data_IF_774886520165
#
_entry.id   IF_774886520165
#
_cell.length_a   1.000
_cell.length_b   1.000
_cell.length_c   1.000
_cell.angle_alpha   90.00
_cell.angle_beta   90.00
_cell.angle_gamma   90.00
#
_symmetry.space_group_name_H-M   'P 1'
#
loop_
_entity.id
_entity.type
_entity.pdbx_description
1 polymer ?
#
# COMPACT_ATOMS: atom_id res chain seq x y z
N UNK A 1 4.93 18.33 6.84
CA UNK A 1 5.75 18.36 8.06
C UNK A 1 4.51 17.27 8.90
N UNK A 2 4.79 16.72 9.63
CA UNK A 2 4.32 15.61 10.40
C UNK A 2 3.68 16.24 11.80
N UNK A 3 1.88 15.39 11.72
CA UNK A 3 0.49 15.99 12.34
C UNK A 3 0.29 15.13 13.46
N UNK A 4 1.07 14.06 14.08
CA UNK A 4 0.66 13.23 15.13
C UNK A 4 1.47 13.76 16.16
N UNK A 5 2.23 14.99 16.28
CA UNK A 5 2.34 15.64 17.82
C UNK A 5 3.84 14.70 18.35
N UNK A 6 4.59 14.05 17.39
CA UNK A 6 5.18 12.78 18.15
C UNK A 6 7.17 13.17 17.94
N UNK A 7 6.76 14.90 17.73
CA UNK A 7 8.13 15.53 17.35
C UNK A 7 8.16 15.46 15.32
N UNK A 8 10.38 16.01 15.56
CA UNK A 8 10.22 15.54 14.21
C UNK A 8 10.85 14.58 13.45
N UNK A 9 10.72 13.81 12.01
CA UNK A 9 10.95 13.02 11.69
C UNK A 9 12.74 13.08 10.87
N UNK A 10 13.47 11.66 11.75
CA UNK A 10 15.12 12.31 11.38
C UNK A 10 15.16 11.36 10.12
N UNK A 11 15.36 11.79 8.49
CA UNK A 11 15.43 11.49 7.65
C UNK A 11 16.98 11.82 7.61
N UNK A 12 17.42 10.63 6.61
CA UNK A 12 18.92 10.70 6.31
C UNK A 12 18.72 11.31 4.71
N UNK A 13 18.09 11.03 4.27
CA UNK A 13 17.61 11.13 2.54
C UNK A 13 16.47 11.88 2.24
N UNK A 14 16.02 12.72 1.47
CA UNK A 14 14.92 12.61 0.74
C UNK A 14 14.83 12.57 -1.13
N UNK A 15 13.47 11.96 -1.60
CA UNK A 15 12.99 11.69 -2.78
C UNK A 15 12.21 12.60 -3.18
N UNK A 16 12.26 13.12 -4.26
CA UNK A 16 11.44 13.82 -5.05
C UNK A 16 9.99 13.18 -5.17
N UNK A 17 9.20 13.96 -5.02
CA UNK A 17 7.56 13.47 -5.42
C UNK A 17 7.58 12.92 -6.37
N UNK A 18 7.72 13.28 -7.39
CA UNK A 18 7.64 12.76 -8.82
C UNK A 18 8.66 12.57 -9.76
N UNK A 19 9.44 11.56 -9.05
CA UNK A 19 10.04 10.50 -10.03
C UNK A 19 9.70 9.76 -11.20
N UNK A 20 10.84 9.56 -11.98
CA UNK A 20 9.70 8.53 -13.65
C UNK A 20 9.49 7.69 -13.23
N UNK A 21 9.08 6.70 -13.54
CA UNK A 21 8.76 5.46 -13.06
C UNK A 21 9.81 3.97 -13.98
N UNK A 22 10.14 3.25 -13.84
CA UNK A 22 11.15 2.30 -13.60
C UNK A 22 10.95 1.76 -14.83
N UNK A 23 11.83 1.78 -16.10
CA UNK A 23 11.93 1.65 -17.31
C UNK A 23 11.97 -0.07 -17.59
N UNK A 24 11.57 -0.43 -18.62
CA UNK A 24 10.85 -2.00 -19.03
C UNK A 24 11.94 -2.89 -18.81
N UNK A 25 13.99 -2.93 -18.51
CA UNK A 25 14.36 -3.75 -18.59
C UNK A 25 14.47 -4.09 -16.60
N UNK A 26 14.00 -3.02 -15.98
CA UNK A 26 13.90 -2.73 -14.41
C UNK A 26 13.29 -3.74 -14.08
N UNK A 27 11.87 -4.22 -14.85
CA UNK A 27 10.75 -4.65 -14.37
C UNK A 27 11.50 -6.39 -14.55
N UNK A 28 10.60 -6.85 -13.37
CA UNK A 28 10.96 -8.54 -13.63
C UNK A 28 9.20 -9.14 -13.50
N UNK A 29 8.73 -10.31 -13.93
CA UNK A 29 7.79 -10.98 -13.62
C UNK A 29 6.77 -10.92 -12.48
N UNK A 30 6.10 -10.43 -11.65
CA UNK A 30 5.14 -10.57 -10.76
C UNK A 30 5.64 -12.00 -10.15
N UNK A 31 6.10 -12.71 -9.10
CA UNK A 31 6.32 -13.75 -9.01
C UNK A 31 6.18 -13.94 -7.57
N UNK A 32 6.37 -13.19 -6.17
CA UNK A 32 5.93 -13.58 -5.22
C UNK A 32 4.95 -13.07 -4.77
N UNK A 33 4.24 -14.09 -3.92
CA UNK A 33 2.61 -13.94 -3.30
C UNK A 33 2.92 -12.32 -2.23
N UNK A 34 1.47 -11.61 -2.00
CA UNK A 34 1.23 -11.09 -0.87
C UNK A 34 -0.02 -11.18 -0.48
N UNK A 35 0.47 -11.73 1.00
CA UNK A 35 -0.83 -12.33 1.72
C UNK A 35 -1.68 -11.43 2.10
N UNK A 36 -2.97 -11.69 1.67
CA UNK A 36 -4.00 -10.18 2.34
C UNK A 36 -4.60 -10.70 3.82
N UNK A 37 -4.50 -12.44 3.93
CA UNK A 37 -5.20 -12.93 5.57
C UNK A 37 -6.50 -13.13 5.27
N UNK A 38 -7.12 -12.82 4.13
CA UNK A 38 -8.37 -12.60 3.81
C UNK A 38 -8.96 -14.14 2.79
N UNK A 39 -9.42 -14.96 3.36
CA UNK A 39 -9.64 -16.38 2.31
C UNK A 39 -10.16 -16.25 1.38
N UNK A 40 -11.26 -15.55 1.33
CA UNK A 40 -12.10 -15.59 0.22
C UNK A 40 -10.72 -14.13 -1.01
N UNK A 41 -10.12 -13.56 -0.85
CA UNK A 41 -9.06 -13.12 -1.62
C UNK A 41 -7.92 -13.59 -1.85
N UNK A 42 -6.89 -14.60 -1.08
CA UNK A 42 -6.12 -15.11 -1.14
C UNK A 42 -6.58 -16.15 -2.37
N UNK A 43 -7.88 -16.67 -2.01
CA UNK A 43 -7.98 -18.34 -2.59
C UNK A 43 -8.70 -17.81 -4.33
N UNK A 44 -9.53 -16.68 -4.25
CA UNK A 44 -10.19 -16.14 -5.86
C UNK A 44 -9.06 -15.64 -6.20
N UNK A 45 -8.47 -14.65 -5.88
CA UNK A 45 -8.17 -13.38 -6.50
C UNK A 45 -6.55 -13.41 -5.57
N UNK A 46 -5.58 -14.32 -5.90
CA UNK A 46 -4.27 -14.16 -5.44
C UNK A 46 -3.83 -12.96 -5.85
N UNK A 47 -2.94 -11.91 -4.80
CA UNK A 47 -2.27 -10.43 -5.41
C UNK A 47 -0.96 -10.91 -5.14
N UNK A 48 0.25 -10.33 -6.07
CA UNK A 48 1.28 -10.75 -5.95
C UNK A 48 2.09 -9.50 -6.13
N UNK A 49 3.65 -9.52 -5.56
CA UNK A 49 4.21 -8.28 -4.89
C UNK A 49 4.57 -7.20 -6.53
N UNK A 50 4.44 -6.43 -6.61
CA UNK A 50 4.30 -5.19 -7.78
C UNK A 50 3.29 -5.03 -8.76
N UNK A 51 2.13 -5.65 -8.43
CA UNK A 51 0.78 -5.93 -8.65
C UNK A 51 -0.03 -4.62 -8.50
N UNK A 52 -0.50 -4.04 -9.69
CA UNK A 52 -1.69 -3.37 -9.02
C UNK A 52 -3.77 -3.57 -9.01
N UNK A 53 -3.88 -3.83 -7.79
CA UNK A 53 -4.75 -4.64 -7.93
C UNK A 53 -6.39 -2.81 -7.15
N UNK A 54 -7.24 -2.92 -7.87
CA UNK A 54 -8.29 -2.12 -7.92
C UNK A 54 -8.82 -2.73 -6.79
N UNK A 55 -9.77 -2.28 -5.77
CA UNK A 55 -10.85 -1.76 -4.99
C UNK A 55 -11.72 -1.39 -5.69
N UNK A 56 -13.14 -1.81 -5.83
CA UNK A 56 -14.33 -0.98 -6.20
C UNK A 56 -15.27 -1.59 -5.97
N UNK A 57 -16.04 -0.38 -5.77
CA UNK A 57 -17.42 -0.49 -5.15
C UNK A 57 -18.58 0.10 -4.33
N UNK A 58 -19.44 0.13 -3.92
CA UNK A 58 -20.11 1.34 -3.14
C UNK A 58 -20.16 1.56 -2.12
N UNK A 59 -20.88 2.99 -1.58
CA UNK A 59 -20.61 3.44 -0.27
C UNK A 59 -20.88 2.05 0.82
N UNK A 60 -19.94 2.23 2.05
CA UNK A 60 -19.94 1.59 2.76
C UNK A 60 -19.81 -0.43 2.58
N UNK A 61 -19.92 -0.99 1.79
CA UNK A 61 -19.20 -2.02 1.40
C UNK A 61 -17.77 -2.40 1.49
N UNK A 62 -17.15 -1.93 2.97
CA UNK A 62 -16.08 -2.40 3.46
C UNK A 62 -14.83 -2.23 2.44
N UNK A 63 -14.74 -1.43 1.20
CA UNK A 63 -13.53 -0.98 0.73
C UNK A 63 -12.02 -0.71 1.41
N UNK A 64 -12.29 0.25 2.64
CA UNK A 64 -11.32 0.43 3.69
C UNK A 64 -10.59 -0.84 4.27
N UNK A 65 -11.88 -1.43 4.94
CA UNK A 65 -11.56 -2.57 5.82
C UNK A 65 -10.72 -3.68 4.90
N UNK A 66 -11.14 -4.15 3.77
CA UNK A 66 -10.37 -5.09 3.24
C UNK A 66 -8.84 -4.26 3.10
N UNK A 67 -8.32 -3.11 2.60
CA UNK A 67 -7.12 -2.41 2.82
C UNK A 67 -6.61 -2.66 4.28
N UNK A 68 -7.35 -2.17 4.68
CA UNK A 68 -6.61 -2.57 6.69
C UNK A 68 -6.23 -3.86 6.99
N UNK A 69 -7.32 -4.94 6.62
CA UNK A 69 -6.82 -6.39 7.12
C UNK A 69 -6.13 -6.40 6.32
N UNK A 70 -5.60 -6.47 4.69
CA UNK A 70 -4.66 -6.64 4.16
C UNK A 70 -2.72 -5.97 4.63
N UNK A 71 -3.17 -5.03 5.57
CA UNK A 71 -2.36 -4.51 6.32
C UNK A 71 -1.92 -5.18 7.18
N UNK A 72 -2.62 -5.78 8.39
CA UNK A 72 -2.43 -6.61 9.25
C UNK A 72 -2.26 -8.18 9.40
N UNK A 73 -2.55 -8.74 7.99
CA UNK A 73 -2.07 -9.68 7.32
C UNK A 73 -0.62 -9.91 6.98
N UNK A 74 -0.43 -8.27 6.37
CA UNK A 74 1.14 -8.12 5.97
C UNK A 74 1.93 -8.44 7.12
N UNK A 75 1.44 -7.07 7.91
CA UNK A 75 2.16 -7.12 9.60
C UNK A 75 2.22 -8.78 10.24
N UNK A 76 1.48 -9.87 10.08
CA UNK A 76 1.63 -11.16 10.85
C UNK A 76 2.57 -11.87 9.89
N UNK A 77 2.74 -11.72 8.37
CA UNK A 77 4.19 -12.71 8.16
C UNK A 77 5.15 -11.95 8.60
N UNK A 78 5.03 -10.77 8.92
CA UNK A 78 6.94 -10.13 8.97
C UNK A 78 7.48 -10.88 10.66
N UNK A 79 6.18 -11.28 11.35
CA UNK A 79 6.70 -12.12 12.42
C UNK A 79 6.84 -13.55 12.48
N UNK A 80 6.51 -14.02 11.43
CA UNK A 80 6.52 -15.54 11.23
C UNK A 80 7.94 -16.13 10.38
N UNK A 81 8.38 -14.89 9.18
CA UNK A 81 9.13 -15.16 8.24
C UNK A 81 10.72 -14.59 8.92
N UNK A 82 11.48 -15.20 9.77
CA UNK A 82 12.59 -15.08 11.06
C UNK A 82 13.95 -15.12 9.77
N UNK A 83 13.77 -15.24 8.05
CA UNK A 83 14.97 -15.87 7.37
C UNK A 83 15.15 -15.40 6.11
N UNK A 84 13.80 -14.68 5.81
CA UNK A 84 13.64 -13.51 4.41
C UNK A 84 14.02 -12.36 4.59
N UNK A 85 14.85 -11.94 3.67
CA UNK A 85 15.47 -10.40 2.93
C UNK A 85 14.38 -9.48 2.72
N UNK A 86 13.23 -9.51 3.32
CA UNK A 86 11.94 -9.36 2.51
C UNK A 86 10.60 -8.50 3.79
N UNK A 87 11.41 -6.90 4.19
CA UNK A 87 11.04 -6.09 5.08
C UNK A 87 9.66 -5.76 3.76
N UNK A 88 8.58 -5.68 4.26
CA UNK A 88 6.98 -5.49 3.57
C UNK A 88 6.92 -4.11 3.94
N UNK A 89 6.97 -2.69 3.77
CA UNK A 89 6.53 -1.53 4.46
C UNK A 89 5.75 -1.10 3.35
N UNK A 90 4.52 -0.77 4.33
CA UNK A 90 3.40 -0.45 3.79
C UNK A 90 2.91 0.82 3.90
N UNK A 91 2.74 1.62 2.66
CA UNK A 91 2.04 3.47 2.95
C UNK A 91 0.80 3.54 2.83
N UNK A 92 -0.14 3.59 3.99
CA UNK A 92 -1.25 4.77 3.37
C UNK A 92 -1.59 5.83 3.46
N UNK A 93 -2.02 6.04 1.94
CA UNK A 93 -3.21 7.82 2.14
C UNK A 93 -4.33 7.63 1.88
N UNK A 94 -4.78 8.96 2.60
CA UNK A 94 -6.30 8.79 2.34
C UNK A 94 -6.34 10.28 1.87
N UNK A 95 -7.21 10.51 1.01
CA UNK A 95 -7.40 10.96 0.09
C UNK A 95 -9.07 11.66 0.38
N UNK A 96 -9.33 12.74 1.20
CA UNK A 96 -10.63 13.57 0.96
C UNK A 96 -10.96 14.00 0.29
N UNK A 97 -12.36 14.19 -0.15
CA UNK A 97 -13.13 14.75 -1.21
C UNK A 97 -13.00 16.24 -0.82
N UNK A 98 -13.08 16.76 0.28
CA UNK A 98 -13.10 17.71 0.77
C UNK A 98 -11.94 18.75 -0.08
N UNK A 99 -11.22 18.30 -0.23
CA UNK A 99 -9.76 19.11 -0.97
C UNK A 99 -9.94 18.93 -2.58
N UNK A 100 -10.76 17.98 -3.13
CA UNK A 100 -10.81 18.10 -4.74
C UNK A 100 -11.52 18.86 -5.71
N UNK A 101 -12.45 19.37 -4.73
CA UNK A 101 -13.40 20.43 -5.13
C UNK A 101 -12.86 21.85 -5.25
N UNK A 102 -12.11 22.17 -4.52
CA UNK A 102 -11.08 23.39 -4.78
C UNK A 102 -9.98 23.89 -5.43
N UNK A 103 -9.24 22.46 -5.87
CA UNK A 103 -8.51 22.72 -7.16
C UNK A 103 -9.35 22.64 -8.05
N UNK A 104 -11.08 22.37 -8.64
CA UNK A 104 -11.18 22.43 -9.75
C UNK A 104 -12.14 24.02 -10.26
N UNK A 105 -12.08 24.65 -9.15
CA UNK A 105 -12.78 25.92 -9.51
C UNK A 105 -11.81 27.04 -9.48
N UNK A 106 -10.41 26.98 -9.73
CA UNK A 106 -9.35 27.82 -9.94
C UNK A 106 -9.17 27.58 -11.49
#
# INVERSE_FOLDING_TARGET
>A
KPIDGRGEILASEYRLIEPPAPGIISRRSVYKPLQTGLIAIDSMIPIGRGQRELIIGDRQTGKTAVATDTLQGALGTLNNCLNDELHLRTIGANIGILGAMKEITD
#
